data_IF_898936105437
#
_entry.id   IF_898936105437
#
_cell.length_a   1.000
_cell.length_b   1.000
_cell.length_c   1.000
_cell.angle_alpha   90.00
_cell.angle_beta   90.00
_cell.angle_gamma   90.00
#
_symmetry.space_group_name_H-M   'P 1'
#
loop_
_entity.id
_entity.type
_entity.pdbx_description
1 polymer ?
#
# COMPACT_ATOMS: atom_id res chain seq x y z
N UNK A 1 57.57 46.71 35.27
CA UNK A 1 57.13 45.93 35.82
C UNK A 1 55.48 47.51 35.48
N UNK A 2 54.79 47.04 34.51
CA UNK A 2 54.08 48.08 34.59
C UNK A 2 52.75 47.04 34.98
N UNK A 3 52.08 48.30 35.61
CA UNK A 3 50.57 48.48 36.65
C UNK A 3 49.06 48.87 35.48
N UNK A 4 48.69 47.84 35.11
CA UNK A 4 47.46 48.69 34.42
C UNK A 4 46.06 48.09 35.45
N UNK A 5 45.63 48.87 35.80
CA UNK A 5 43.85 49.43 36.14
C UNK A 5 43.53 49.05 34.79
N UNK A 6 41.62 48.98 34.44
CA UNK A 6 41.05 49.36 34.31
C UNK A 6 39.50 48.55 33.73
N UNK A 7 38.37 49.19 35.25
CA UNK A 7 37.30 49.06 34.72
C UNK A 7 36.23 47.79 34.46
N UNK A 8 35.39 47.23 35.55
CA UNK A 8 34.11 46.65 35.00
C UNK A 8 33.04 47.80 34.22
N UNK A 9 32.62 47.34 33.28
CA UNK A 9 31.62 48.15 32.34
C UNK A 9 30.15 47.28 32.79
N UNK A 10 29.35 48.42 33.52
CA UNK A 10 27.87 47.70 33.33
C UNK A 10 27.49 48.12 32.13
N UNK A 11 26.63 46.90 31.56
CA UNK A 11 26.18 46.47 30.31
C UNK A 11 24.89 45.64 30.41
N UNK A 12 24.02 46.55 30.03
CA UNK A 12 22.74 45.51 30.09
C UNK A 12 22.33 44.89 29.17
N UNK A 13 21.86 43.32 29.60
CA UNK A 13 21.05 42.83 28.67
C UNK A 13 19.66 42.58 29.90
N UNK A 14 18.73 42.82 28.89
CA UNK A 14 17.66 42.91 29.47
C UNK A 14 17.03 41.28 28.66
N UNK A 15 17.65 40.55 29.48
CA UNK A 15 16.47 39.45 29.82
C UNK A 15 15.49 39.23 30.05
N UNK A 16 14.47 39.11 28.99
CA UNK A 16 12.77 39.85 29.21
C UNK A 16 12.43 38.30 30.35
N UNK A 17 11.82 39.07 31.51
CA UNK A 17 11.33 38.15 32.27
C UNK A 17 10.32 38.05 31.93
N UNK A 18 9.86 36.63 31.21
CA UNK A 18 8.72 36.17 31.36
C UNK A 18 8.12 35.75 32.66
N UNK A 19 6.77 37.01 32.76
CA UNK A 19 6.14 36.39 33.95
C UNK A 19 5.84 35.27 34.63
N UNK A 20 6.39 35.10 35.43
CA UNK A 20 6.39 33.81 36.06
C UNK A 20 4.83 34.20 36.88
N UNK A 21 3.92 33.34 36.92
CA UNK A 21 2.53 32.96 37.50
C UNK A 21 3.05 31.66 38.51
N UNK A 22 3.19 32.37 39.86
CA UNK A 22 3.41 31.63 40.67
C UNK A 22 2.62 30.08 41.67
N UNK A 23 1.50 29.21 40.31
CA UNK A 23 0.61 28.79 40.87
C UNK A 23 0.90 27.37 39.86
N UNK A 24 2.27 26.70 39.69
CA UNK A 24 2.47 25.35 39.17
C UNK A 24 2.81 24.48 40.04
N UNK A 25 2.01 23.61 40.72
CA UNK A 25 2.59 22.52 41.85
C UNK A 25 3.36 21.36 41.91
N UNK A 26 3.01 20.86 40.74
CA UNK A 26 3.86 19.55 40.45
C UNK A 26 3.69 19.34 38.75
N UNK A 27 5.15 19.04 38.62
CA UNK A 27 4.77 18.78 36.59
C UNK A 27 5.18 16.85 36.78
N UNK A 28 4.50 16.44 36.03
CA UNK A 28 4.95 14.61 36.03
C UNK A 28 3.81 14.01 34.50
N UNK A 29 4.88 13.52 33.93
CA UNK A 29 4.28 12.66 32.91
C UNK A 29 2.79 11.68 33.14
N UNK A 30 2.66 12.04 32.30
CA UNK A 30 0.66 11.28 32.27
C UNK A 30 1.14 10.26 30.66
N UNK A 31 1.04 9.06 31.35
CA UNK A 31 1.07 8.21 30.35
C UNK A 31 -0.76 7.55 30.09
N UNK A 32 -1.44 8.08 28.95
CA UNK A 32 -2.05 6.98 27.95
C UNK A 32 -2.52 5.95 28.18
N UNK A 33 -2.93 5.13 27.32
CA UNK A 33 -3.65 4.02 26.98
C UNK A 33 -3.02 3.70 25.92
N UNK A 34 -2.35 1.90 26.28
CA UNK A 34 -1.49 1.40 25.06
C UNK A 34 -2.38 1.39 23.94
N UNK A 35 -2.54 1.59 22.80
CA UNK A 35 -2.97 1.00 21.40
C UNK A 35 -2.93 -0.51 21.06
N UNK A 36 -3.78 -0.66 20.62
CA UNK A 36 -3.99 -2.17 19.93
C UNK A 36 -2.82 -2.73 19.43
N UNK A 37 -2.39 -3.95 19.34
CA UNK A 37 -0.67 -4.25 18.62
C UNK A 37 -0.93 -3.99 17.58
N UNK A 38 0.17 -3.76 16.79
CA UNK A 38 0.41 -3.18 15.36
C UNK A 38 0.34 -4.85 14.65
N UNK A 39 0.09 -5.75 15.47
CA UNK A 39 0.28 -7.27 14.89
C UNK A 39 -1.46 -7.97 15.47
N UNK A 40 -2.05 -8.45 14.50
CA UNK A 40 -3.30 -9.45 14.85
C UNK A 40 -2.59 -10.74 15.45
N UNK A 41 -1.87 -11.15 15.50
CA UNK A 41 -0.78 -12.69 16.01
C UNK A 41 0.46 -12.56 15.99
N UNK A 42 0.99 -13.05 16.54
CA UNK A 42 2.77 -13.40 16.83
C UNK A 42 3.06 -12.07 17.21
N UNK A 43 4.64 -11.62 17.61
CA UNK A 43 4.71 -10.11 17.83
C UNK A 43 4.93 -9.02 17.18
N UNK A 44 4.42 -7.61 17.91
CA UNK A 44 3.87 -6.37 17.26
C UNK A 44 4.54 -5.32 18.31
N UNK A 45 3.86 -4.21 17.86
CA UNK A 45 4.47 -3.17 18.78
C UNK A 45 3.03 -2.79 19.09
N UNK A 46 3.06 -2.18 20.46
CA UNK A 46 2.09 -0.96 20.77
C UNK A 46 2.24 0.55 21.24
N UNK A 47 2.00 1.62 20.78
CA UNK A 47 2.22 3.04 20.83
C UNK A 47 1.40 3.21 22.60
N UNK A 48 1.50 4.45 23.17
CA UNK A 48 0.75 5.11 24.05
C UNK A 48 1.46 6.76 24.10
N UNK A 49 0.62 7.32 24.41
CA UNK A 49 1.03 9.39 24.36
C UNK A 49 1.27 9.48 26.02
N UNK A 50 2.60 9.64 25.86
CA UNK A 50 3.36 10.29 27.00
C UNK A 50 3.52 11.46 26.83
N UNK A 51 3.01 12.32 27.96
CA UNK A 51 2.70 13.86 27.87
C UNK A 51 2.85 14.53 29.55
N UNK A 52 4.04 15.48 29.65
CA UNK A 52 4.51 16.23 30.25
C UNK A 52 2.70 17.13 30.76
N UNK A 53 2.74 17.01 31.67
CA UNK A 53 1.12 17.90 32.19
C UNK A 53 1.83 18.48 33.92
N UNK A 54 1.17 19.87 33.95
CA UNK A 54 1.70 20.32 34.90
C UNK A 54 0.19 21.06 35.82
N UNK A 55 0.28 20.48 37.02
CA UNK A 55 -1.33 21.12 37.46
C UNK A 55 -1.33 22.51 38.45
N UNK A 56 -2.37 23.34 37.86
CA UNK A 56 -2.34 24.87 38.67
C UNK A 56 -3.06 24.68 40.15
N UNK A 57 -2.36 26.03 40.79
CA UNK A 57 -3.14 26.09 42.26
C UNK A 57 -4.95 25.36 42.12
N UNK A 58 -5.76 25.25 41.30
CA UNK A 58 -6.82 25.07 40.72
C UNK A 58 -7.04 23.77 40.80
N UNK A 59 -6.02 22.79 40.01
CA UNK A 59 -6.63 21.73 39.99
C UNK A 59 -6.31 21.16 38.68
N UNK A 60 -6.55 22.38 37.32
CA UNK A 60 -6.28 22.29 36.05
C UNK A 60 -5.12 21.93 35.46
N UNK A 61 -5.19 21.02 34.00
CA UNK A 61 -4.02 20.07 33.12
C UNK A 61 -3.61 21.06 32.56
N UNK A 62 -2.35 21.33 32.39
CA UNK A 62 -1.77 22.21 31.11
C UNK A 62 -0.87 21.19 30.87
N UNK A 63 -0.70 21.02 29.03
CA UNK A 63 0.89 20.47 28.66
C UNK A 63 1.80 20.95 28.87
N UNK A 64 2.96 20.82 28.99
CA UNK A 64 3.91 21.35 29.45
C UNK A 64 5.25 21.07 28.15
N UNK A 65 6.87 21.43 28.13
CA UNK A 65 7.58 20.64 27.60
C UNK A 65 8.36 19.62 28.28
N UNK A 66 8.51 18.56 27.55
CA UNK A 66 8.89 17.56 28.68
C UNK A 66 9.99 17.78 29.63
N UNK A 67 11.19 18.76 28.60
CA UNK A 67 12.37 19.13 29.37
C UNK A 67 11.87 19.71 31.53
N UNK A 68 10.44 20.10 31.27
CA UNK A 68 9.79 20.39 32.42
C UNK A 68 10.17 19.39 33.63
N UNK A 69 9.15 18.16 32.88
CA UNK A 69 9.11 16.98 33.87
C UNK A 69 10.05 16.03 34.47
N UNK A 70 9.69 14.74 35.03
CA UNK A 70 10.98 14.58 35.60
C UNK A 70 12.04 13.39 34.57
N UNK A 71 13.28 13.49 35.16
CA UNK A 71 14.11 12.45 33.54
C UNK A 71 13.78 11.14 33.57
N UNK A 72 12.78 10.80 34.34
CA UNK A 72 12.47 9.36 33.51
C UNK A 72 11.27 8.78 33.10
N UNK A 73 11.54 9.65 31.65
CA UNK A 73 10.46 9.70 31.02
C UNK A 73 9.71 8.17 30.46
N UNK A 74 8.75 7.46 30.89
CA UNK A 74 7.96 6.53 30.54
C UNK A 74 8.53 6.26 29.02
N UNK A 75 7.91 4.42 28.68
CA UNK A 75 8.67 4.02 27.19
C UNK A 75 6.83 4.94 26.56
N UNK A 76 7.23 5.42 25.41
CA UNK A 76 6.12 5.67 24.54
C UNK A 76 5.57 4.34 23.12
N UNK A 77 6.47 3.34 23.50
CA UNK A 77 6.75 2.46 22.45
C UNK A 77 6.76 1.43 23.51
N UNK A 78 6.17 -0.21 23.30
CA UNK A 78 6.26 -1.52 23.78
C UNK A 78 6.10 -2.83 22.78
N UNK A 79 6.85 -3.83 23.02
CA UNK A 79 6.22 -4.89 22.20
C UNK A 79 4.93 -5.49 23.07
N UNK A 80 4.30 -5.88 22.13
CA UNK A 80 3.03 -7.09 22.45
C UNK A 80 3.29 -8.68 21.47
N UNK A 81 2.83 -9.47 22.32
CA UNK A 81 2.97 -10.59 21.86
C UNK A 81 1.48 -11.15 21.60
N UNK A 82 0.71 -11.52 20.64
CA UNK A 82 -0.75 -11.68 20.54
C UNK A 82 0.05 -13.68 19.75
N UNK A 83 -0.61 -14.72 20.13
CA UNK A 83 -0.94 -16.03 20.18
C UNK A 83 -0.32 -16.12 18.89
N UNK A 84 0.04 -17.69 18.24
CA UNK A 84 1.03 -17.89 16.87
C UNK A 84 -0.34 -17.62 15.98
N UNK A 85 0.34 -16.85 15.10
CA UNK A 85 -0.99 -16.43 13.60
C UNK A 85 -0.83 -18.02 13.19
N UNK A 86 -2.74 -17.94 12.94
CA UNK A 86 -3.08 -19.03 12.52
C UNK A 86 -2.78 -19.09 10.99
N UNK A 87 -3.13 -20.14 10.62
CA UNK A 87 -2.71 -20.51 8.62
C UNK A 87 -3.83 -19.45 8.46
N UNK A 88 -3.68 -18.86 7.40
CA UNK A 88 -4.42 -17.68 7.06
C UNK A 88 -5.51 -18.46 6.48
N UNK A 89 -7.04 -18.24 6.39
CA UNK A 89 -8.10 -18.28 5.38
C UNK A 89 -8.11 -17.50 4.34
N UNK A 90 -8.22 -18.13 3.34
CA UNK A 90 -8.01 -17.76 1.62
C UNK A 90 -9.22 -17.06 1.42
N UNK A 91 -8.71 -16.04 1.51
CA UNK A 91 -10.04 -15.20 0.71
C UNK A 91 -9.38 -14.39 -0.96
N UNK A 92 -8.40 -14.64 -1.43
CA UNK A 92 -8.26 -14.26 -2.95
C UNK A 92 -6.71 -15.64 -3.29
N UNK A 93 -6.94 -16.58 -4.83
CA UNK A 93 -6.31 -17.43 -4.93
C UNK A 93 -4.41 -17.17 -5.31
N UNK A 94 -3.82 -16.42 -4.52
CA UNK A 94 -2.82 -15.96 -5.53
C UNK A 94 -1.68 -15.92 -3.82
N UNK A 95 -1.87 -16.97 -3.10
CA UNK A 95 -0.73 -17.13 -2.09
C UNK A 95 -0.04 -18.61 -2.67
N UNK A 96 1.72 -17.97 -2.69
CA UNK A 96 2.33 -19.38 -3.08
C UNK A 96 3.03 -19.98 -2.14
N UNK A 97 2.96 -21.23 -1.45
CA UNK A 97 3.87 -22.16 -0.26
C UNK A 97 5.14 -22.65 -1.14
N UNK A 98 6.38 -21.81 -0.27
CA UNK A 98 7.19 -22.80 -1.03
C UNK A 98 6.92 -23.84 -0.12
N UNK A 99 6.86 -24.98 -0.60
CA UNK A 99 7.31 -26.36 0.46
C UNK A 99 8.57 -26.94 0.53
N UNK A 100 8.42 -26.97 1.52
CA UNK A 100 10.26 -27.25 1.90
C UNK A 100 10.62 -28.61 1.40
N UNK A 101 9.64 -29.33 0.96
CA UNK A 101 10.19 -31.12 0.41
C UNK A 101 10.34 -30.46 -1.32
N UNK A 102 9.20 -30.00 -1.90
CA UNK A 102 9.00 -29.60 -3.52
C UNK A 102 9.85 -28.57 -3.66
N UNK A 103 10.97 -28.43 -3.90
CA UNK A 103 11.90 -26.92 -4.55
C UNK A 103 11.25 -26.41 -5.66
N UNK A 104 10.04 -26.57 -6.04
CA UNK A 104 9.58 -26.39 -7.45
C UNK A 104 8.16 -25.56 -6.76
N UNK A 105 8.07 -24.04 -6.44
CA UNK A 105 7.25 -22.78 -6.60
C UNK A 105 6.33 -23.00 -8.25
N UNK A 106 5.97 -23.75 -9.02
CA UNK A 106 4.86 -22.93 -9.53
C UNK A 106 3.48 -22.09 -9.57
N UNK A 107 3.65 -21.18 -9.90
CA UNK A 107 2.65 -20.05 -9.59
C UNK A 107 1.60 -21.05 -10.91
N UNK A 108 0.65 -20.42 -10.63
CA UNK A 108 -0.60 -21.51 -11.16
C UNK A 108 -0.77 -20.41 -12.66
N UNK A 109 0.24 -19.36 -12.75
CA UNK A 109 0.46 -18.84 -13.93
C UNK A 109 1.73 -19.14 -14.78
N UNK A 110 1.92 -19.22 -15.75
CA UNK A 110 3.06 -20.39 -16.40
C UNK A 110 3.87 -19.02 -17.02
N UNK A 111 3.97 -17.78 -16.70
CA UNK A 111 4.89 -16.79 -16.79
C UNK A 111 5.79 -16.59 -15.95
N UNK A 112 5.23 -16.77 -14.40
CA UNK A 112 5.98 -16.16 -13.41
C UNK A 112 6.28 -17.28 -12.48
N UNK A 113 7.54 -17.09 -11.95
CA UNK A 113 8.03 -17.84 -11.16
C UNK A 113 8.72 -17.72 -10.06
N UNK A 114 8.97 -18.32 -8.83
CA UNK A 114 9.92 -18.43 -7.74
C UNK A 114 11.18 -18.72 -7.98
N UNK A 115 11.97 -18.51 -8.05
CA UNK A 115 13.33 -19.57 -7.91
C UNK A 115 13.86 -19.95 -6.59
N UNK A 116 14.74 -21.24 -6.40
CA UNK A 116 14.20 -21.70 -4.86
C UNK A 116 15.50 -20.54 -4.20
N UNK A 117 16.32 -19.70 -4.70
CA UNK A 117 16.42 -19.09 -3.50
C UNK A 117 15.84 -17.53 -3.68
N UNK A 118 14.46 -18.17 -4.01
CA UNK A 118 13.38 -16.64 -3.50
C UNK A 118 13.25 -15.20 -4.23
N UNK A 119 14.59 -15.55 -5.60
CA UNK A 119 13.69 -14.53 -6.67
C UNK A 119 12.74 -14.48 -7.45
N UNK A 120 12.01 -13.23 -7.50
CA UNK A 120 10.78 -13.79 -8.54
C UNK A 120 11.15 -13.21 -9.54
N UNK A 121 10.42 -14.29 -10.83
CA UNK A 121 10.75 -13.80 -11.89
C UNK A 121 9.25 -13.93 -12.56
N UNK A 122 9.23 -12.81 -13.58
CA UNK A 122 8.43 -13.02 -14.83
C UNK A 122 8.78 -13.12 -16.19
N UNK A 123 8.55 -14.00 -16.19
CA UNK A 123 8.69 -14.24 -17.82
C UNK A 123 7.61 -13.79 -18.91
N UNK A 124 8.38 -12.30 -20.30
CA UNK A 124 7.27 -11.98 -20.92
C UNK A 124 6.29 -10.75 -20.36
N UNK A 125 6.43 -9.97 -19.11
CA UNK A 125 5.69 -9.31 -18.43
C UNK A 125 4.78 -8.02 -19.15
N UNK A 126 3.64 -8.38 -18.63
CA UNK A 126 2.22 -7.91 -19.28
C UNK A 126 1.81 -7.28 -18.03
N UNK A 127 1.12 -6.46 -18.47
CA UNK A 127 0.07 -4.89 -18.04
C UNK A 127 -0.72 -5.72 -16.86
N UNK A 128 -1.49 -6.67 -16.87
CA UNK A 128 -2.31 -7.59 -15.84
C UNK A 128 -1.17 -8.34 -14.59
N UNK A 129 0.06 -8.26 -14.79
CA UNK A 129 1.16 -8.22 -13.66
C UNK A 129 1.52 -7.09 -13.04
N UNK A 130 0.73 -6.10 -13.22
CA UNK A 130 1.40 -5.10 -12.70
C UNK A 130 0.14 -5.17 -10.97
N UNK A 131 0.85 -4.62 -9.93
CA UNK A 131 0.41 -4.70 -8.87
C UNK A 131 1.24 -5.11 -7.82
N UNK A 132 1.49 -4.76 -6.40
CA UNK A 132 2.38 -4.94 -5.43
C UNK A 132 2.38 -6.95 -5.38
N UNK A 133 3.47 -6.85 -5.19
CA UNK A 133 4.01 -8.51 -4.66
C UNK A 133 4.58 -8.14 -3.38
N UNK A 134 4.47 -9.02 -2.59
CA UNK A 134 4.48 -9.52 -1.15
C UNK A 134 5.64 -10.25 -0.61
N UNK A 135 6.60 -10.14 -0.32
CA UNK A 135 7.42 -10.98 0.17
C UNK A 135 7.71 -11.54 1.56
N UNK A 136 6.72 -13.20 1.67
CA UNK A 136 7.10 -13.27 3.32
C UNK A 136 7.93 -14.29 3.38
N UNK A 137 8.83 -14.05 4.76
CA UNK A 137 9.97 -14.85 5.35
C UNK A 137 9.81 -14.63 7.13
N UNK A 138 10.21 -15.71 7.46
CA UNK A 138 9.82 -15.88 8.99
C UNK A 138 10.73 -14.80 9.62
N UNK A 139 11.57 -13.72 9.56
CA UNK A 139 12.22 -12.72 9.74
C UNK A 139 11.77 -11.22 9.18
N UNK A 140 11.16 -10.89 7.66
CA UNK A 140 11.06 -9.79 7.03
C UNK A 140 10.27 -9.90 6.21
N UNK A 141 9.63 -8.87 5.89
CA UNK A 141 8.15 -8.85 4.84
C UNK A 141 8.82 -7.38 4.19
N UNK A 142 8.68 -7.82 3.40
CA UNK A 142 8.89 -6.65 2.11
C UNK A 142 7.96 -6.69 1.01
N UNK A 143 7.51 -5.49 0.36
CA UNK A 143 6.62 -5.52 -0.57
C UNK A 143 7.21 -4.37 -2.04
N UNK A 144 7.50 -5.30 -3.08
CA UNK A 144 7.80 -5.18 -4.67
C UNK A 144 6.50 -4.06 -5.68
N UNK A 145 6.55 -2.82 -5.99
CA UNK A 145 5.11 -2.92 -6.97
C UNK A 145 5.81 -3.24 -8.17
N UNK A 146 5.48 -3.85 -9.34
CA UNK A 146 5.79 -3.58 -10.36
C UNK A 146 4.51 -2.32 -10.76
N UNK A 147 5.09 -2.04 -11.94
CA UNK A 147 4.30 -0.64 -11.99
C UNK A 147 4.97 -0.61 -13.84
N UNK A 148 3.69 -0.84 -15.23
CA UNK A 148 4.12 -0.10 -16.46
C UNK A 148 3.99 1.12 -16.63
N UNK A 149 5.02 1.89 -17.22
CA UNK A 149 4.74 3.09 -17.99
C UNK A 149 4.06 3.02 -19.39
N UNK A 150 3.49 3.92 -19.46
CA UNK A 150 3.26 3.99 -20.95
C UNK A 150 4.14 4.58 -22.12
N UNK A 151 4.39 4.05 -23.08
CA UNK A 151 5.65 4.67 -23.86
C UNK A 151 5.16 6.08 -24.56
N UNK A 152 6.29 6.81 -24.43
CA UNK A 152 5.67 8.54 -24.55
C UNK A 152 4.94 9.22 -25.79
N UNK A 153 5.50 8.15 -26.64
CA UNK A 153 3.93 8.47 -27.93
C UNK A 153 2.65 8.27 -27.40
N UNK A 154 2.42 7.63 -26.33
CA UNK A 154 0.86 7.55 -26.29
C UNK A 154 0.98 8.41 -24.43
N UNK A 155 1.42 9.34 -24.44
CA UNK A 155 0.93 10.39 -23.47
C UNK A 155 -0.19 10.86 -23.46
N UNK A 156 -1.40 10.45 -22.37
CA UNK A 156 -2.48 11.34 -22.36
C UNK A 156 -2.40 12.57 -22.91
N UNK A 157 -3.18 12.81 -23.86
CA UNK A 157 -3.05 14.38 -24.13
C UNK A 157 -3.79 15.22 -23.13
N UNK A 158 -2.84 16.28 -22.65
CA UNK A 158 -3.49 17.08 -21.56
C UNK A 158 -4.84 17.64 -22.69
N UNK A 159 -6.00 17.64 -21.74
CA UNK A 159 -6.90 18.62 -22.22
C UNK A 159 -6.84 19.72 -21.47
N UNK A 160 -6.22 21.22 -22.28
CA UNK A 160 -5.86 22.33 -21.70
C UNK A 160 -6.93 22.82 -20.79
N UNK A 161 -7.44 22.44 -19.70
CA UNK A 161 -7.59 23.07 -18.96
C UNK A 161 -6.89 24.45 -18.50
N UNK A 162 -6.63 25.90 -19.10
CA UNK A 162 -6.01 26.57 -19.32
C UNK A 162 -5.83 26.55 -17.41
N UNK A 163 -4.16 26.19 -17.44
CA UNK A 163 -3.79 26.75 -16.62
C UNK A 163 -3.77 28.61 -16.52
N UNK A 164 -4.78 28.72 -16.29
CA UNK A 164 -4.50 30.09 -15.89
C UNK A 164 -3.25 30.49 -14.87
N UNK A 165 -2.19 30.98 -15.69
CA UNK A 165 -1.08 31.02 -14.90
C UNK A 165 -1.13 32.48 -14.85
N UNK A 166 -2.29 32.62 -14.07
CA UNK A 166 -2.13 33.66 -13.16
C UNK A 166 -1.53 33.46 -11.66
N UNK A 167 -0.17 33.22 -12.03
CA UNK A 167 0.63 33.26 -10.79
C UNK A 167 0.48 34.80 -10.12
N UNK A 168 -0.62 34.43 -9.36
CA UNK A 168 -0.15 35.41 -8.09
C UNK A 168 1.01 35.62 -7.69
N UNK A 169 1.37 36.38 -7.92
CA UNK A 169 2.57 36.38 -7.15
C UNK A 169 2.13 36.84 -5.69
N UNK A 170 1.51 35.95 -4.78
CA UNK A 170 1.54 36.07 -3.03
C UNK A 170 2.88 35.84 -2.73
N UNK A 171 2.93 36.71 -1.80
CA UNK A 171 4.10 36.29 -0.61
C UNK A 171 4.15 35.50 -0.29
N UNK A 172 4.51 33.94 -0.78
CA UNK A 172 4.42 32.57 0.25
C UNK A 172 5.47 31.91 0.51
N UNK A 173 5.88 32.22 1.62
CA UNK A 173 7.14 32.26 2.91
C UNK A 173 6.84 30.31 2.87
N UNK A 174 5.80 29.91 3.11
CA UNK A 174 5.43 28.42 3.22
C UNK A 174 5.76 27.82 1.51
N UNK A 175 5.71 28.46 0.74
CA UNK A 175 6.14 27.14 -0.69
C UNK A 175 7.31 27.23 -1.02
N UNK A 176 8.06 28.19 -0.63
CA UNK A 176 9.66 28.16 -0.75
C UNK A 176 10.65 26.79 0.33
N UNK A 177 9.54 27.14 1.72
CA UNK A 177 10.18 25.82 2.47
C UNK A 177 9.56 24.44 2.08
N UNK A 178 8.69 24.47 1.45
CA UNK A 178 8.38 23.32 1.08
C UNK A 178 9.00 22.52 -0.20
N UNK A 179 9.69 23.51 -1.07
CA UNK A 179 10.49 23.30 -2.17
C UNK A 179 11.83 23.19 -1.70
N UNK A 180 12.16 23.93 -0.83
CA UNK A 180 13.56 23.56 0.22
C UNK A 180 13.79 22.30 0.31
N UNK A 181 12.52 21.83 1.34
CA UNK A 181 12.58 20.41 1.87
C UNK A 181 12.91 19.30 0.68
N UNK A 182 12.17 19.33 -0.25
CA UNK A 182 12.04 18.58 -1.31
C UNK A 182 13.22 18.63 -2.03
N UNK A 183 14.30 19.65 -2.06
CA UNK A 183 15.35 19.46 -2.27
C UNK A 183 16.42 19.25 -1.08
N UNK A 184 15.95 18.84 0.10
CA UNK A 184 17.19 18.82 1.27
C UNK A 184 17.82 17.22 1.27
N UNK A 185 18.76 16.69 1.22
CA UNK A 185 19.06 15.39 2.09
C UNK A 185 18.80 14.22 1.04
N UNK A 186 18.54 13.05 1.93
CA UNK A 186 17.87 12.03 1.38
C UNK A 186 16.39 11.18 1.06
N UNK A 187 15.83 10.73 0.00
CA UNK A 187 14.09 11.06 0.18
C UNK A 187 14.18 10.18 1.55
N UNK A 188 14.33 9.39 2.35
CA UNK A 188 14.02 9.00 3.92
C UNK A 188 13.90 10.25 4.81
N UNK A 189 14.76 11.16 4.56
CA UNK A 189 14.96 12.72 5.52
C UNK A 189 13.78 13.77 4.71
N UNK A 190 13.27 13.66 3.51
CA UNK A 190 12.82 14.32 3.10
C UNK A 190 10.83 14.34 3.56
N UNK A 191 10.69 12.44 3.41
CA UNK A 191 9.54 12.30 3.78
C UNK A 191 8.84 12.49 5.43
N UNK A 192 10.27 12.38 6.06
CA UNK A 192 10.14 12.34 7.72
C UNK A 192 9.70 13.74 7.71
N UNK A 193 10.90 14.94 7.38
CA UNK A 193 10.27 16.03 7.24
C UNK A 193 8.78 16.45 7.31
N UNK A 194 8.44 16.21 6.06
CA UNK A 194 7.11 16.59 5.53
C UNK A 194 5.96 15.97 6.20
N UNK A 195 6.30 14.84 6.72
CA UNK A 195 5.47 13.95 7.64
C UNK A 195 4.37 15.07 9.01
N UNK A 196 5.62 15.57 9.31
CA UNK A 196 5.92 17.30 10.49
C UNK A 196 4.53 18.37 9.94
N UNK A 197 4.74 18.28 8.86
CA UNK A 197 3.67 19.29 8.34
C UNK A 197 2.42 18.52 7.61
N UNK A 198 2.06 17.63 8.40
CA UNK A 198 0.59 16.76 7.62
C UNK A 198 -0.53 17.72 8.15
N UNK A 199 -0.31 18.35 8.97
CA UNK A 199 -1.84 19.54 9.78
C UNK A 199 -1.40 20.57 8.65
N UNK A 200 -0.93 21.02 7.88
CA UNK A 200 -0.68 22.56 7.37
C UNK A 200 -0.71 22.36 6.37
N UNK A 201 -0.42 21.09 5.95
CA UNK A 201 -0.22 20.74 4.20
C UNK A 201 -1.01 19.19 3.53
N UNK A 202 -2.00 19.68 2.73
CA UNK A 202 -2.72 18.52 1.95
C UNK A 202 -2.26 18.06 1.23
N UNK A 203 -1.84 16.71 0.84
CA UNK A 203 -1.35 16.82 -0.57
C UNK A 203 -2.16 15.36 -1.48
N UNK A 204 -2.74 15.23 -2.37
CA UNK A 204 -3.72 13.98 -3.33
C UNK A 204 -3.01 14.24 -4.55
N UNK A 205 -3.17 12.55 -4.94
CA UNK A 205 -3.45 12.41 -6.03
C UNK A 205 -4.39 12.68 -6.81
N UNK A 206 -4.13 13.16 -7.97
CA UNK A 206 -5.51 13.85 -9.13
C UNK A 206 -5.24 12.95 -10.20
N UNK A 207 -6.39 12.54 -10.78
CA UNK A 207 -6.23 11.25 -11.94
C UNK A 207 -7.19 11.37 -13.15
N UNK A 208 -6.23 11.90 -14.09
CA UNK A 208 -6.70 11.89 -15.59
C UNK A 208 -8.01 10.86 -15.75
N UNK A 209 -8.76 10.97 -16.78
CA UNK A 209 -9.28 10.08 -17.59
C UNK A 209 -8.37 9.26 -18.04
N UNK A 210 -9.33 7.97 -18.76
CA UNK A 210 -8.56 6.83 -19.18
C UNK A 210 -8.56 6.58 -20.95
N UNK A 211 -7.32 6.81 -21.58
CA UNK A 211 -7.43 7.34 -23.10
C UNK A 211 -7.75 5.46 -23.32
N UNK A 212 -7.79 5.93 -25.12
CA UNK A 212 -8.73 4.62 -25.61
C UNK A 212 -7.82 3.18 -25.26
N UNK A 213 -8.64 2.13 -25.87
CA UNK A 213 -7.74 1.07 -25.11
C UNK A 213 -6.87 1.04 -26.61
N UNK A 214 -5.54 0.78 -25.95
CA UNK A 214 -4.41 0.56 -26.77
C UNK A 214 -3.95 -1.27 -26.88
N UNK A 215 -5.23 -1.71 -27.58
CA UNK A 215 -5.37 -2.91 -28.33
C UNK A 215 -5.13 -3.38 -29.63
N UNK A 216 -3.50 -3.81 -30.03
CA UNK A 216 -3.04 -3.93 -30.92
C UNK A 216 -3.75 -5.47 -31.92
N UNK A 217 -3.66 -6.17 -30.82
CA UNK A 217 -4.26 -7.74 -31.02
C UNK A 217 -5.11 -8.34 -30.39
N UNK A 218 -5.91 -9.05 -31.02
CA UNK A 218 -6.89 -9.59 -30.16
C UNK A 218 -5.93 -11.06 -29.38
N UNK A 219 -5.83 -11.33 -28.09
CA UNK A 219 -5.44 -12.97 -27.92
C UNK A 219 -4.64 -11.80 -26.60
N UNK A 220 -4.10 -10.53 -26.41
CA UNK A 220 -3.12 -10.19 -25.43
C UNK A 220 -4.11 -9.12 -24.95
N UNK A 221 -4.17 -8.44 -23.80
CA UNK A 221 -4.56 -7.42 -23.20
C UNK A 221 -4.20 -6.20 -24.20
N UNK A 222 -4.88 -5.23 -23.96
CA UNK A 222 -4.18 -3.93 -24.54
C UNK A 222 -4.11 -3.02 -23.21
N UNK A 223 -3.79 -2.19 -23.30
CA UNK A 223 -3.79 -1.29 -21.84
C UNK A 223 -4.60 0.67 -22.24
N UNK A 224 -5.10 0.93 -21.23
CA UNK A 224 -5.14 2.63 -20.95
C UNK A 224 -4.26 3.05 -19.90
N UNK A 225 -3.92 4.27 -20.36
CA UNK A 225 -3.28 5.64 -19.69
C UNK A 225 -3.87 6.61 -19.11
N UNK A 226 -3.65 6.76 -17.84
CA UNK A 226 -4.04 8.51 -17.81
C UNK A 226 -3.01 8.77 -16.86
N UNK A 227 -3.38 10.44 -16.90
CA UNK A 227 -2.79 10.95 -16.48
C UNK A 227 -3.05 11.23 -15.06
N UNK A 228 -1.38 11.05 -14.21
CA UNK A 228 -1.48 11.19 -12.78
C UNK A 228 -0.23 12.28 -11.93
N UNK A 229 -1.30 13.32 -11.57
CA UNK A 229 -0.41 14.66 -10.76
C UNK A 229 -0.47 14.25 -9.89
N UNK A 230 0.61 15.22 -8.76
CA UNK A 230 0.42 15.38 -7.34
C UNK A 230 -0.64 16.96 -7.66
N UNK A 231 -0.99 16.91 -6.67
CA UNK A 231 -1.89 18.21 -6.48
C UNK A 231 -1.50 18.67 -4.67
N UNK A 232 -1.17 19.42 -4.37
CA UNK A 232 -1.41 20.04 -2.62
C UNK A 232 -2.11 21.72 -2.28
N UNK A 233 -2.41 21.68 -1.01
CA UNK A 233 -3.09 22.71 -0.65
C UNK A 233 -2.13 22.89 0.68
N UNK A 234 -1.83 24.69 -0.28
CA UNK A 234 -0.63 25.26 0.85
C UNK A 234 -1.36 26.70 0.92
N UNK A 235 -1.44 26.61 2.15
CA UNK A 235 -2.24 28.09 2.79
C UNK A 235 -3.40 28.26 2.18
N UNK A 236 -4.18 27.03 2.10
CA UNK A 236 -5.74 27.19 1.56
C UNK A 236 -5.96 27.00 0.05
N UNK A 237 -4.79 27.43 -0.85
CA UNK A 237 -4.62 27.36 -2.36
C UNK A 237 -4.01 26.05 -2.67
N UNK A 238 -4.72 24.97 -3.66
CA UNK A 238 -4.48 24.56 -4.99
C UNK A 238 -3.74 24.58 -5.31
N UNK A 239 -2.50 23.93 -5.67
CA UNK A 239 -1.51 23.81 -6.68
C UNK A 239 -0.84 22.38 -7.24
N UNK A 240 -0.52 22.70 -8.45
CA UNK A 240 0.18 21.20 -8.80
C UNK A 240 1.42 21.88 -7.78
N UNK A 241 2.21 20.17 -7.29
CA UNK A 241 2.95 19.65 -6.00
C UNK A 241 4.20 18.71 -7.00
N UNK A 242 5.56 18.75 -6.82
CA UNK A 242 6.40 17.47 -6.98
C UNK A 242 5.27 16.13 -6.40
N UNK A 243 5.46 15.12 -7.08
CA UNK A 243 4.77 14.18 -7.15
C UNK A 243 5.61 13.55 -5.53
N UNK A 244 6.85 13.81 -5.19
CA UNK A 244 7.44 13.01 -3.68
C UNK A 244 6.62 13.69 -2.52
N UNK A 245 5.81 14.56 -3.01
CA UNK A 245 5.11 15.42 -1.76
C UNK A 245 3.69 14.32 -1.65
N UNK A 246 3.14 14.25 -2.07
CA UNK A 246 1.93 12.81 -2.35
C UNK A 246 3.12 11.96 -2.21
N UNK A 247 3.72 11.36 -2.44
CA UNK A 247 4.41 10.08 -2.22
C UNK A 247 4.69 9.73 -0.55
N UNK A 248 5.17 11.25 -0.38
CA UNK A 248 5.36 11.04 1.63
C UNK A 248 3.88 11.24 1.72
N UNK A 249 2.87 12.22 1.71
CA UNK A 249 1.69 12.68 2.64
C UNK A 249 0.14 12.10 2.06
N UNK A 250 0.50 11.60 0.64
CA UNK A 250 -1.13 11.18 0.18
C UNK A 250 -1.18 10.16 0.68
N UNK A 251 -2.12 9.04 0.19
CA UNK A 251 -2.36 7.64 -0.44
C UNK A 251 -1.19 6.99 -1.30
N UNK A 252 -1.27 5.84 -1.27
CA UNK A 252 -0.66 5.24 -2.30
C UNK A 252 -1.06 5.82 -4.15
N UNK A 253 0.46 5.78 -4.83
CA UNK A 253 0.43 6.44 -5.60
C UNK A 253 -0.76 5.80 -6.74
N UNK A 254 -1.88 5.95 -7.69
CA UNK A 254 -2.60 5.43 -8.15
C UNK A 254 -1.80 5.30 -9.23
N UNK A 255 -2.80 3.74 -10.49
CA UNK A 255 -1.66 2.91 -11.30
C UNK A 255 -2.43 4.19 -12.88
N UNK A 256 -1.15 4.52 -13.22
CA UNK A 256 -1.02 5.44 -14.58
C UNK A 256 -1.70 4.46 -15.80
N UNK A 257 -1.90 3.24 -15.51
CA UNK A 257 -1.87 2.30 -16.49
C UNK A 257 -2.90 1.26 -16.11
N UNK A 258 -3.96 0.46 -16.66
CA UNK A 258 -4.94 -0.59 -16.70
C UNK A 258 -4.56 -1.22 -17.85
N UNK A 259 -4.63 -3.01 -17.82
CA UNK A 259 -5.67 -3.24 -19.08
C UNK A 259 -6.77 -3.54 -19.11
N UNK A 260 -7.20 -3.64 -20.70
CA UNK A 260 -8.15 -2.93 -21.36
C UNK A 260 -8.29 -4.63 -22.75
N UNK A 261 -9.58 -4.45 -22.76
CA UNK A 261 -9.52 -5.15 -23.93
C UNK A 261 -10.97 -4.40 -24.93
N UNK A 262 -10.44 -4.11 -26.31
CA UNK A 262 -11.46 -3.94 -27.45
C UNK A 262 -12.83 -4.67 -27.24
N UNK A 263 -13.79 -3.54 -27.96
CA UNK A 263 -14.99 -4.49 -27.57
C UNK A 263 -14.86 -5.57 -29.06
N UNK A 264 -14.49 -5.14 -30.15
CA UNK A 264 -14.36 -5.70 -30.89
C UNK A 264 -13.72 -7.14 -31.03
N UNK A 265 -12.83 -7.59 -30.01
CA UNK A 265 -12.39 -9.05 -29.54
C UNK A 265 -12.60 -9.89 -28.93
N UNK A 266 -12.75 -10.77 -29.10
CA UNK A 266 -13.64 -12.06 -28.55
C UNK A 266 -12.97 -12.38 -26.83
N UNK A 267 -14.18 -12.46 -26.13
CA UNK A 267 -13.93 -12.96 -24.98
C UNK A 267 -14.12 -14.11 -24.68
N UNK A 268 -13.65 -14.72 -23.05
CA UNK A 268 -14.18 -15.89 -22.18
C UNK A 268 -15.31 -15.79 -21.88
N UNK A 269 -16.15 -16.40 -22.23
CA UNK A 269 -16.92 -16.79 -21.37
C UNK A 269 -17.73 -18.11 -20.86
N UNK A 270 -17.72 -18.02 -19.60
CA UNK A 270 -17.99 -19.21 -18.73
C UNK A 270 -19.25 -19.60 -18.00
N UNK A 271 -19.77 -20.49 -18.34
CA UNK A 271 -20.81 -21.14 -18.60
C UNK A 271 -21.47 -21.68 -16.67
N UNK A 272 -22.03 -22.06 -16.56
CA UNK A 272 -22.49 -22.52 -14.87
C UNK A 272 -21.57 -23.54 -14.66
N UNK A 273 -21.26 -23.65 -13.14
CA UNK A 273 -21.01 -25.49 -13.16
C UNK A 273 -21.49 -26.41 -12.74
N UNK A 274 -20.97 -27.23 -13.04
CA UNK A 274 -21.96 -28.93 -13.37
C UNK A 274 -22.50 -28.69 -11.64
N UNK A 275 -23.01 -29.76 -11.64
CA UNK A 275 -23.38 -30.55 -10.34
C UNK A 275 -22.04 -31.44 -10.01
N UNK A 276 -21.78 -31.45 -8.48
CA UNK A 276 -20.54 -32.28 -8.12
C UNK A 276 -20.54 -33.50 -8.49
N UNK A 277 -19.69 -33.95 -9.18
CA UNK A 277 -19.77 -35.24 -9.70
C UNK A 277 -19.22 -36.35 -8.83
N UNK A 278 -20.22 -37.18 -9.02
CA UNK A 278 -20.45 -38.58 -7.86
C UNK A 278 -19.03 -39.63 -8.36
N UNK A 279 -18.43 -39.43 -9.27
CA UNK A 279 -17.23 -40.23 -9.39
C UNK A 279 -15.92 -39.53 -10.79
N UNK A 280 -14.98 -40.21 -10.78
CA UNK A 280 -14.05 -40.29 -9.77
C UNK A 280 -13.48 -39.27 -8.55
N UNK A 281 -13.41 -39.34 -7.65
CA UNK A 281 -12.95 -38.87 -6.70
C UNK A 281 -11.51 -38.48 -7.05
N UNK A 282 -11.49 -37.04 -6.25
CA UNK A 282 -9.99 -36.45 -5.83
C UNK A 282 -9.41 -37.13 -4.83
N UNK A 283 -10.17 -37.06 -3.73
CA UNK A 283 -9.65 -37.54 -2.20
C UNK A 283 -11.21 -37.72 -1.85
N UNK A 284 -10.69 -38.22 -0.09
CA UNK A 284 -12.48 -38.45 0.51
C UNK A 284 -13.41 -37.66 0.66
N UNK A 285 -14.45 -37.24 -0.20
CA UNK A 285 -15.53 -35.94 -0.02
C UNK A 285 -15.19 -35.47 -0.45
N UNK A 286 -14.24 -35.48 -1.50
CA UNK A 286 -13.92 -34.10 -2.56
C UNK A 286 -13.79 -34.88 -4.10
N UNK A 287 -14.39 -34.20 -4.97
CA UNK A 287 -14.81 -34.27 -6.50
C UNK A 287 -14.79 -33.28 -7.35
N UNK A 288 -15.16 -33.38 -8.39
CA UNK A 288 -14.72 -32.27 -9.46
C UNK A 288 -16.20 -31.57 -10.04
N UNK A 289 -16.14 -29.99 -10.03
CA UNK A 289 -17.03 -29.83 -11.08
C UNK A 289 -16.36 -29.46 -12.41
N UNK A 290 -17.47 -29.32 -13.33
CA UNK A 290 -16.91 -28.74 -14.51
C UNK A 290 -17.84 -27.26 -15.09
N UNK A 291 -17.57 -26.50 -16.30
CA UNK A 291 -18.09 -25.78 -16.79
C UNK A 291 -17.36 -25.55 -18.37
N UNK A 292 -18.22 -24.94 -18.79
CA UNK A 292 -17.99 -24.71 -20.13
C UNK A 292 -16.93 -23.57 -20.18
N UNK A 293 -16.15 -23.30 -21.20
CA UNK A 293 -15.15 -22.55 -21.26
C UNK A 293 -15.32 -21.88 -22.61
N UNK A 294 -15.88 -21.19 -22.94
CA UNK A 294 -15.43 -20.46 -24.50
C UNK A 294 -15.31 -19.13 -25.02
N UNK A 295 -14.12 -19.07 -26.03
CA UNK A 295 -13.92 -17.78 -26.83
C UNK A 295 -15.25 -17.39 -27.48
N UNK A 296 -15.92 -16.27 -27.13
CA UNK A 296 -16.99 -15.32 -28.08
C UNK A 296 -16.65 -14.48 -28.56
N UNK A 297 -16.81 -14.13 -29.43
CA UNK A 297 -17.51 -12.58 -29.93
C UNK A 297 -18.47 -11.98 -29.50
N UNK A 298 -18.43 -10.68 -29.96
CA UNK A 298 -19.47 -9.68 -29.14
C UNK A 298 -21.04 -10.39 -29.75
N UNK A 299 -21.00 -10.67 -30.77
CA UNK A 299 -22.22 -11.49 -31.66
C UNK A 299 -22.25 -12.87 -31.18
N UNK A 300 -21.78 -13.84 -30.25
CA UNK A 300 -21.93 -14.85 -29.80
C UNK A 300 -21.13 -15.66 -30.80
N UNK A 301 -20.58 -15.60 -31.76
CA UNK A 301 -19.67 -16.78 -32.29
C UNK A 301 -18.66 -17.04 -31.53
N UNK A 302 -18.39 -18.83 -31.62
CA UNK A 302 -17.49 -19.05 -30.72
C UNK A 302 -16.27 -19.36 -31.98
N UNK A 303 -15.28 -18.65 -31.65
CA UNK A 303 -14.04 -18.47 -32.42
C UNK A 303 -12.88 -19.42 -31.73
N UNK A 304 -11.63 -19.54 -32.39
CA UNK A 304 -10.55 -20.28 -31.94
C UNK A 304 -9.85 -19.57 -30.62
N UNK A 305 -9.83 -21.05 -29.74
CA UNK A 305 -9.21 -20.18 -28.05
C UNK A 305 -8.41 -19.30 -28.41
N UNK A 306 -7.58 -19.51 -29.33
CA UNK A 306 -6.26 -18.24 -29.10
C UNK A 306 -6.20 -17.10 -29.65
N UNK A 307 -7.28 -16.93 -30.09
CA UNK A 307 -7.86 -15.48 -30.41
C UNK A 307 -8.50 -14.85 -28.79
N UNK A 308 -8.30 -15.48 -27.62
CA UNK A 308 -8.91 -14.58 -27.12
C UNK A 308 -7.27 -15.04 -25.47
N UNK A 309 -6.99 -14.03 -24.66
CA UNK A 309 -5.92 -14.36 -23.86
C UNK A 309 -6.45 -15.02 -23.01
N UNK A 310 -5.20 -16.22 -23.33
CA UNK A 310 -5.27 -17.63 -22.27
C UNK A 310 -4.56 -17.66 -20.81
N UNK A 311 -4.19 -16.34 -20.71
CA UNK A 311 -3.77 -15.92 -18.78
C UNK A 311 -5.14 -15.68 -18.06
N UNK A 312 -6.68 -14.96 -19.07
CA UNK A 312 -7.53 -14.14 -18.25
C UNK A 312 -8.40 -15.90 -18.79
N UNK A 313 -8.08 -17.04 -19.12
CA UNK A 313 -8.87 -17.91 -19.40
C UNK A 313 -9.80 -18.61 -18.08
N UNK A 314 -10.93 -18.48 -17.89
CA UNK A 314 -11.39 -19.11 -16.62
C UNK A 314 -11.00 -20.57 -16.11
N UNK A 315 -11.25 -20.80 -15.10
CA UNK A 315 -10.84 -22.45 -14.82
C UNK A 315 -12.27 -23.12 -15.00
N UNK A 316 -11.95 -24.19 -15.92
CA UNK A 316 -12.84 -25.41 -16.68
C UNK A 316 -13.20 -26.06 -15.62
N UNK A 317 -12.55 -26.05 -14.72
CA UNK A 317 -12.55 -27.20 -13.63
C UNK A 317 -12.36 -26.98 -12.04
N UNK A 318 -12.93 -27.01 -11.14
CA UNK A 318 -12.62 -26.81 -9.81
C UNK A 318 -13.09 -27.86 -8.72
N UNK A 319 -12.52 -28.08 -7.76
CA UNK A 319 -13.25 -29.08 -6.45
C UNK A 319 -14.12 -28.77 -5.86
N UNK A 320 -14.70 -30.10 -5.58
CA UNK A 320 -16.38 -29.16 -5.04
C UNK A 320 -16.10 -30.42 -3.60
N UNK A 321 -17.01 -30.01 -2.59
CA UNK A 321 -17.58 -31.46 -1.87
C UNK A 321 -18.22 -31.97 -2.16
N UNK A 322 -18.39 -33.61 -2.05
CA UNK A 322 -19.53 -34.05 -2.39
C UNK A 322 -20.14 -35.15 -1.01
N UNK A 323 -20.94 -34.43 -0.66
CA UNK A 323 -21.40 -34.68 0.94
C UNK A 323 -22.55 -35.97 0.38
N UNK A 324 -22.63 -36.21 -0.65
CA UNK A 324 -24.13 -37.29 -0.58
C UNK A 324 -24.47 -37.87 0.95
N UNK A 325 -25.76 -38.38 1.17
CA UNK A 325 -25.98 -38.42 2.98
C UNK A 325 -26.60 -39.84 2.96
N UNK A 326 -26.25 -40.50 1.60
CA UNK A 326 -26.43 -41.74 1.83
C UNK A 326 -25.77 -42.68 2.24
N UNK A 327 -25.79 -43.88 3.34
CA UNK A 327 -24.12 -44.21 4.01
C UNK A 327 -23.72 -45.33 3.27
N UNK A 328 -23.72 -45.31 2.02
CA UNK A 328 -22.88 -46.00 1.01
C UNK A 328 -22.22 -45.79 0.02
N UNK A 329 -22.52 -44.19 -0.43
CA UNK A 329 -21.75 -43.65 -2.27
C UNK A 329 -21.11 -42.28 -1.38
N UNK A 330 -20.17 -42.09 -0.59
CA UNK A 330 -19.54 -40.99 -0.27
C UNK A 330 -18.20 -41.25 -1.56
N UNK A 331 -17.60 -40.32 -2.48
CA UNK A 331 -16.52 -40.00 -3.11
C UNK A 331 -15.19 -40.56 -2.03
N UNK A 332 -15.22 -41.70 -2.32
CA UNK A 332 -14.05 -42.79 -2.08
C UNK A 332 -13.10 -42.48 -3.28
N UNK A 333 -11.43 -42.19 -3.05
CA UNK A 333 -10.77 -42.60 -4.13
C UNK A 333 -10.59 -43.93 -3.88
N UNK A 334 -10.38 -44.56 -5.12
CA UNK A 334 -9.76 -45.91 -5.27
C UNK A 334 -8.41 -46.08 -5.44
N UNK A 335 -8.03 -46.46 -4.40
CA UNK A 335 -6.43 -46.89 -4.01
C UNK A 335 -6.37 -47.63 -4.67
N UNK A 336 -5.59 -47.11 -5.96
CA UNK A 336 -4.67 -48.79 -6.32
C UNK A 336 -3.41 -48.94 -5.42
N UNK A 337 -3.73 -50.01 -5.42
CA UNK A 337 -2.58 -51.03 -4.67
C UNK A 337 -1.76 -51.68 -5.59
N UNK A 338 -0.56 -51.06 -6.18
CA UNK A 338 0.21 -52.08 -6.89
C UNK A 338 1.07 -52.94 -6.37
#
# INVERSE_FOLDING_TARGET
MSDINIFFGVGDTQSTMKNFNPTVIVMRFHTGEWTECSASCGTGEQKRSVVCEGRDAKGRRERRPDEECSRDKPSAVQMCSLGPCGKPQLLTNRVFEQNASEKKLTLGIAHIKVSANGNLRIFHARMEDAGVYECYTNKLQGNVTLRFKYRDDDKPHRTSFAASSHIHKGSGKNISFFESILSSGSYAQVVKELQKHRGTLQARWEMGHWTDCKQSTCGVAGYQAREVTCSAIIDGVRRNADPRLCTALASARPPETRPCHKPECPRWEAGEWSECSKAPCVRNRVAKQRRDVRCLMVNGDVVDEKRCDRTQKPKSRKECENTARLFLLGCKAQSYVI
#
